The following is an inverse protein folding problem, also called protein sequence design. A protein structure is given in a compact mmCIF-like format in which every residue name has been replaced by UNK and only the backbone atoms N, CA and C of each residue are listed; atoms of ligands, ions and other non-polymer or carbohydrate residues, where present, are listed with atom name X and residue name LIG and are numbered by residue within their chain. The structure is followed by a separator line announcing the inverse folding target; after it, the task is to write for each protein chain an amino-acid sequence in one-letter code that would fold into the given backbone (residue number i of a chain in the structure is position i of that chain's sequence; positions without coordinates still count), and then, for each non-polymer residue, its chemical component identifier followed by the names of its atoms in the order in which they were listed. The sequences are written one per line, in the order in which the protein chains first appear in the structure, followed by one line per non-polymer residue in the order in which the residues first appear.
data_IF_552622192287
#
_entry.id   IF_552622192287
#
_cell.length_a   1.000
_cell.length_b   1.000
_cell.length_c   1.000
_cell.angle_alpha   90.00
_cell.angle_beta   90.00
_cell.angle_gamma   90.00
#
_symmetry.space_group_name_H-M   'P 1'
#
loop_
_entity.id
_entity.type
_entity.pdbx_description
1 polymer ?
#
# COMPACT_ATOMS: atom_id res chain seq x y z
N UNK A 1 14.33 20.21 18.49
CA UNK A 1 15.12 19.61 17.45
C UNK A 1 14.40 20.50 15.87
N UNK A 2 12.84 21.09 15.94
CA UNK A 2 12.37 22.03 14.69
C UNK A 2 13.42 23.66 14.82
N UNK A 3 14.09 24.27 15.53
CA UNK A 3 14.91 25.11 14.85
C UNK A 3 16.33 25.24 14.28
N UNK A 4 16.62 23.83 15.01
CA UNK A 4 17.93 23.33 14.34
C UNK A 4 17.47 22.44 13.01
N UNK A 5 16.40 21.99 12.63
CA UNK A 5 15.95 21.94 11.06
C UNK A 5 15.65 23.25 9.96
N UNK A 6 15.08 23.92 10.77
CA UNK A 6 14.92 25.50 10.29
C UNK A 6 15.68 25.99 9.87
N UNK A 7 16.83 25.82 10.60
CA UNK A 7 18.70 26.22 10.34
C UNK A 7 18.92 25.45 9.23
N UNK A 8 18.69 24.49 9.17
CA UNK A 8 19.66 23.80 8.02
C UNK A 8 18.44 24.06 6.84
N UNK A 9 17.49 24.32 6.91
CA UNK A 9 16.60 24.37 5.69
C UNK A 9 17.04 26.13 4.98
N UNK A 10 17.12 26.91 6.01
CA UNK A 10 18.19 28.14 5.69
C UNK A 10 19.48 27.71 4.71
N UNK A 11 20.71 27.11 5.65
CA UNK A 11 21.59 26.96 5.30
C UNK A 11 21.58 26.31 3.51
N UNK A 12 20.65 25.02 3.23
CA UNK A 12 20.52 24.10 1.74
C UNK A 12 20.50 25.11 1.00
N UNK A 13 19.26 26.01 1.24
CA UNK A 13 18.79 27.23 0.13
C UNK A 13 19.78 28.65 -0.02
N UNK A 14 20.79 28.63 1.05
CA UNK A 14 21.74 29.59 0.55
C UNK A 14 22.85 29.64 -0.39
N UNK A 15 22.92 28.63 -0.85
CA UNK A 15 24.22 28.03 -1.79
C UNK A 15 25.76 28.46 -1.35
N UNK A 16 25.75 28.07 0.08
CA UNK A 16 27.08 28.48 0.70
C UNK A 16 27.45 27.43 0.88
N UNK A 17 27.28 26.32 0.55
CA UNK A 17 28.05 24.92 0.42
C UNK A 17 29.13 24.97 -0.97
N UNK A 18 29.96 25.67 -0.91
CA UNK A 18 31.33 25.34 -1.51
C UNK A 18 31.69 24.54 -2.35
N UNK A 19 32.07 24.73 -3.51
CA UNK A 19 32.74 24.11 -4.90
C UNK A 19 34.55 23.84 -4.12
N UNK A 20 34.14 23.11 -2.93
CA UNK A 20 35.61 22.41 -3.18
C UNK A 20 35.09 20.45 -2.68
N UNK A 21 36.36 20.17 -3.25
CA UNK A 21 36.68 18.75 -3.50
C UNK A 21 36.54 17.77 -2.01
N UNK A 22 36.40 18.49 -1.30
CA UNK A 22 36.24 18.43 0.36
C UNK A 22 35.28 18.30 0.99
N UNK A 23 34.45 18.45 0.60
CA UNK A 23 33.05 18.33 1.43
C UNK A 23 33.30 17.02 2.71
N UNK A 24 32.89 17.43 3.90
CA UNK A 24 32.95 16.31 4.67
C UNK A 24 31.71 15.53 4.44
N UNK A 25 31.84 13.69 4.80
CA UNK A 25 31.24 12.83 4.61
C UNK A 25 30.21 13.16 5.60
N UNK A 26 29.13 13.34 5.63
CA UNK A 26 28.03 13.27 6.38
C UNK A 26 27.93 11.99 6.37
N UNK A 27 27.63 11.63 8.22
CA UNK A 27 27.08 9.81 8.50
C UNK A 27 25.92 9.84 7.30
N UNK A 28 25.73 8.18 7.15
CA UNK A 28 24.76 7.52 6.28
C UNK A 28 23.57 7.85 6.39
N UNK A 29 23.37 7.82 8.42
CA UNK A 29 21.91 8.01 8.74
C UNK A 29 21.59 9.64 9.17
N UNK A 30 22.49 10.61 8.49
CA UNK A 30 22.16 11.63 8.63
C UNK A 30 21.91 12.11 7.13
N UNK A 31 22.36 11.90 6.02
CA UNK A 31 22.39 11.87 4.68
C UNK A 31 20.74 10.88 4.52
N UNK A 32 20.49 9.82 5.18
CA UNK A 32 19.17 9.12 4.81
C UNK A 32 17.54 10.44 5.75
N UNK A 33 18.08 10.76 7.03
CA UNK A 33 17.17 11.76 7.43
C UNK A 33 16.96 13.05 6.25
N UNK A 34 18.10 13.53 6.01
CA UNK A 34 18.11 14.60 4.80
C UNK A 34 16.72 14.62 3.96
N UNK A 35 17.31 13.17 3.36
CA UNK A 35 16.53 12.88 2.08
C UNK A 35 15.19 12.25 2.48
N UNK A 36 14.98 11.82 3.50
CA UNK A 36 13.45 11.46 4.33
C UNK A 36 12.60 12.73 4.38
N UNK A 37 13.46 13.84 5.10
CA UNK A 37 12.70 15.09 5.02
C UNK A 37 12.65 15.81 4.16
N UNK A 38 13.07 15.95 2.99
CA UNK A 38 13.43 16.75 1.44
C UNK A 38 12.18 15.84 1.00
N UNK A 39 11.98 14.39 0.87
CA UNK A 39 11.04 13.42 -0.03
C UNK A 39 9.85 13.21 1.39
N UNK A 40 8.80 14.10 0.73
CA UNK A 40 7.04 13.80 1.12
C UNK A 40 6.99 12.94 0.70
N UNK A 41 6.69 11.71 1.62
CA UNK A 41 5.93 10.31 0.78
C UNK A 41 4.43 10.75 0.39
N UNK A 42 4.00 10.52 -0.43
CA UNK A 42 2.48 10.87 -1.17
C UNK A 42 1.87 10.12 -0.41
N UNK A 43 0.51 10.98 0.27
CA UNK A 43 -0.44 10.23 1.07
C UNK A 43 -1.45 9.30 0.02
N UNK A 44 -1.60 9.78 -1.36
CA UNK A 44 -2.21 8.82 -2.24
C UNK A 44 -1.09 8.33 -3.26
N UNK A 45 -1.30 7.05 -3.44
CA UNK A 45 -0.51 6.88 -4.58
C UNK A 45 -0.95 6.58 -5.88
N UNK A 46 -0.43 7.73 -6.55
CA UNK A 46 -1.35 7.29 -7.64
C UNK A 46 0.04 8.17 -8.81
N UNK A 47 -0.06 7.54 -10.37
CA UNK A 47 1.12 7.30 -10.86
C UNK A 47 1.54 9.17 -11.53
N UNK A 48 0.59 9.92 -11.29
CA UNK A 48 0.99 11.34 -11.50
C UNK A 48 1.80 11.28 -10.24
N UNK A 49 1.48 11.50 -8.95
CA UNK A 49 2.38 11.64 -7.18
C UNK A 49 3.49 10.77 -7.50
N UNK A 50 3.54 9.20 -8.22
CA UNK A 50 4.43 8.64 -8.34
C UNK A 50 5.97 9.17 -9.22
N UNK A 51 5.60 9.53 -10.18
CA UNK A 51 5.69 10.41 -11.37
C UNK A 51 6.67 11.65 -10.64
N UNK A 52 5.99 12.60 -10.08
CA UNK A 52 6.79 13.73 -9.27
C UNK A 52 7.97 13.62 -8.08
N UNK A 53 7.22 12.38 -7.49
CA UNK A 53 8.48 11.86 -6.57
C UNK A 53 9.80 11.64 -7.32
N UNK A 54 9.68 10.93 -8.11
CA UNK A 54 10.82 10.62 -8.97
C UNK A 54 11.70 11.29 -9.46
N UNK A 55 10.98 12.67 -9.89
CA UNK A 55 11.72 13.57 -10.53
C UNK A 55 12.34 14.67 -9.19
N UNK A 56 11.87 14.54 -7.86
CA UNK A 56 12.09 15.15 -6.81
C UNK A 56 13.25 14.35 -6.55
N UNK A 57 13.45 13.20 -6.39
CA UNK A 57 14.69 12.16 -5.88
C UNK A 57 15.99 12.69 -7.08
N UNK A 58 15.36 12.71 -8.62
CA UNK A 58 16.43 13.14 -9.64
C UNK A 58 16.85 14.33 -8.91
N UNK A 59 16.48 15.47 -8.68
CA UNK A 59 17.40 16.46 -8.50
C UNK A 59 17.65 16.40 -7.36
N UNK A 60 17.23 15.83 -6.10
CA UNK A 60 17.71 15.74 -4.65
C UNK A 60 19.41 14.93 -5.43
N UNK A 61 19.72 14.24 -6.24
CA UNK A 61 20.49 13.15 -6.15
C UNK A 61 21.49 13.95 -7.35
N UNK A 62 21.00 15.47 -8.00
CA UNK A 62 21.63 15.94 -9.09
C UNK A 62 22.86 17.27 -8.04
N UNK A 63 22.09 17.40 -6.58
CA UNK A 63 22.65 18.30 -5.64
C UNK A 63 24.13 17.99 -4.77
N UNK A 64 23.63 16.76 -4.41
CA UNK A 64 25.00 15.78 -3.75
C UNK A 64 25.24 14.53 -4.36
N UNK A 65 26.22 14.48 -4.92
CA UNK A 65 26.55 12.77 -4.84
C UNK A 65 26.68 11.62 -3.80
N UNK A 66 26.83 12.70 -2.46
CA UNK A 66 26.72 11.69 -1.13
C UNK A 66 25.29 10.90 -1.22
N UNK A 67 23.98 11.56 -2.07
CA UNK A 67 23.01 10.98 -1.92
C UNK A 67 22.23 10.07 -3.07
N UNK A 68 23.70 9.62 -3.88
CA UNK A 68 23.28 8.89 -5.02
C UNK A 68 22.60 7.34 -4.80
N UNK A 69 22.99 6.58 -3.84
CA UNK A 69 22.96 5.49 -3.23
C UNK A 69 21.30 5.52 -2.44
N UNK A 70 21.21 6.16 -1.43
CA UNK A 70 19.96 6.36 -0.71
C UNK A 70 18.48 6.81 -1.83
N UNK A 71 19.25 7.93 -2.89
CA UNK A 71 18.32 8.40 -4.29
C UNK A 71 17.85 7.18 -4.37
N UNK A 72 19.25 6.07 -5.21
CA UNK A 72 18.75 5.05 -6.52
C UNK A 72 17.74 4.07 -5.49
N UNK A 73 18.34 3.74 -4.43
CA UNK A 73 16.93 2.81 -4.00
C UNK A 73 15.78 3.19 -3.54
N UNK A 74 15.31 4.72 -3.34
CA UNK A 74 14.12 5.28 -3.54
C UNK A 74 13.86 5.22 -4.72
N UNK A 75 14.46 5.57 -6.12
CA UNK A 75 13.99 5.35 -7.72
C UNK A 75 13.59 3.92 -7.69
N UNK A 76 14.65 2.59 -7.27
CA UNK A 76 14.10 1.54 -7.43
C UNK A 76 12.50 1.08 -6.92
N UNK A 77 12.83 1.34 -5.80
CA UNK A 77 11.20 1.22 -5.33
C UNK A 77 10.14 2.67 -5.93
N UNK A 78 9.88 3.13 -5.93
CA UNK A 78 9.07 4.10 -6.64
C UNK A 78 8.72 3.42 -8.08
N UNK A 79 9.76 2.92 -8.88
CA UNK A 79 9.73 1.98 -10.07
C UNK A 79 8.92 0.82 -10.09
N UNK A 80 9.23 0.26 -9.09
CA UNK A 80 8.55 -1.33 -8.59
C UNK A 80 6.91 -0.88 -7.96
N UNK A 81 6.84 0.41 -7.49
CA UNK A 81 5.57 0.51 -6.93
C UNK A 81 4.88 1.39 -7.83
N UNK A 82 5.13 1.93 -9.12
CA UNK A 82 4.95 2.34 -10.36
C UNK A 82 4.16 1.16 -11.43
N UNK A 83 5.17 0.16 -11.47
CA UNK A 83 5.08 -1.24 -11.95
C UNK A 83 3.85 -2.30 -11.26
N UNK A 84 3.42 -2.12 -10.17
CA UNK A 84 3.18 -3.00 -9.57
C UNK A 84 1.17 -1.67 -9.65
N UNK A 85 1.35 -1.02 -9.70
CA UNK A 85 0.37 0.16 -9.85
C UNK A 85 -0.19 0.03 -11.46
N UNK A 86 0.74 -0.09 -12.30
CA UNK A 86 0.56 -0.38 -13.72
C UNK A 86 -0.34 -2.02 -14.03
N UNK A 87 0.26 -2.98 -13.27
CA UNK A 87 -0.38 -4.35 -13.16
C UNK A 87 -1.31 -4.76 -12.67
N UNK A 88 -1.82 -3.65 -11.45
CA UNK A 88 -3.12 -3.61 -10.49
C UNK A 88 -4.02 -2.81 -10.93
N UNK A 89 -4.55 -2.40 -11.99
CA UNK A 89 -5.28 -1.14 -12.38
C UNK A 89 -6.64 -1.10 -12.43
N UNK A 90 -7.06 -2.22 -12.02
CA UNK A 90 -8.39 -2.62 -11.82
C UNK A 90 -9.49 -1.06 -11.61
N UNK A 91 -8.79 -1.09 -10.14
CA UNK A 91 -9.85 0.10 -9.61
C UNK A 91 -8.78 1.51 -9.69
N UNK A 92 -7.92 1.69 -10.25
CA UNK A 92 -7.10 2.35 -10.34
C UNK A 92 -7.44 3.75 -10.79
N UNK A 93 -7.93 3.90 -12.23
CA UNK A 93 -7.93 4.57 -12.62
C UNK A 93 -9.75 5.46 -11.73
N UNK A 94 -10.54 4.44 -11.02
CA UNK A 94 -11.68 5.02 -10.05
C UNK A 94 -10.40 6.16 -9.34
N UNK A 95 -9.25 5.48 -8.64
CA UNK A 95 -8.70 5.97 -7.54
C UNK A 95 -8.11 7.07 -7.94
N UNK A 96 -7.83 7.16 -9.25
CA UNK A 96 -6.62 8.62 -9.46
C UNK A 96 -7.76 9.50 -9.45
N UNK A 97 -9.12 9.21 -10.73
CA UNK A 97 -10.21 9.80 -10.99
C UNK A 97 -11.28 10.55 -9.90
N UNK A 98 -10.51 11.84 -9.12
CA UNK A 98 -11.75 12.28 -7.79
C UNK A 98 -13.14 12.71 -8.53
N UNK A 99 -13.62 12.44 -9.99
CA UNK A 99 -14.07 13.77 -10.83
C UNK A 99 -15.25 12.70 -11.33
N UNK A 100 -15.37 11.53 -11.51
CA UNK A 100 -16.39 10.61 -12.37
C UNK A 100 -16.42 9.59 -12.44
N UNK A 101 -16.38 8.82 -11.04
CA UNK A 101 -16.50 7.66 -10.85
C UNK A 101 -17.83 7.38 -9.97
N UNK A 102 -18.54 5.87 -10.24
CA UNK A 102 -19.69 5.60 -9.35
C UNK A 102 -19.50 5.46 -7.97
N UNK A 103 -18.44 6.30 -7.10
CA UNK A 103 -17.97 6.58 -6.10
C UNK A 103 -18.24 7.86 -5.26
N UNK A 104 -18.05 8.97 -6.52
CA UNK A 104 -18.56 9.97 -5.86
C UNK A 104 -19.72 10.72 -4.83
N UNK A 105 -20.56 9.73 -4.83
CA UNK A 105 -21.71 10.40 -4.27
C UNK A 105 -21.65 9.59 -2.99
N UNK A 106 -20.50 8.83 -1.86
CA UNK A 106 -20.45 8.08 -0.59
C UNK A 106 -19.60 8.56 0.09
N UNK A 107 -18.95 9.86 -0.73
CA UNK A 107 -18.01 10.41 0.34
C UNK A 107 -16.96 9.49 1.54
N UNK A 108 -16.14 8.43 0.64
CA UNK A 108 -15.52 7.12 1.09
C UNK A 108 -14.19 7.93 1.17
N UNK A 109 -13.62 7.63 2.64
CA UNK A 109 -12.04 8.45 2.69
C UNK A 109 -11.61 6.66 2.40
N UNK A 110 -10.56 7.39 1.14
CA UNK A 110 -9.73 6.41 0.39
C UNK A 110 -8.55 5.99 1.36
N UNK A 111 -8.93 5.68 2.34
CA UNK A 111 -7.98 5.03 3.31
C UNK A 111 -6.42 3.79 2.47
N UNK A 112 -5.64 4.25 1.94
CA UNK A 112 -4.99 2.86 1.73
C UNK A 112 -5.21 2.73 -0.14
N UNK A 113 -4.18 2.46 -0.90
CA UNK A 113 -4.19 2.03 -2.34
C UNK A 113 -4.90 0.55 -2.50
N UNK A 114 -6.07 0.63 -3.70
CA UNK A 114 -6.27 -0.49 -4.26
C UNK A 114 -5.44 -1.66 -4.58
N UNK A 115 -4.71 -1.56 -4.91
CA UNK A 115 -3.28 -2.54 -5.90
C UNK A 115 -3.36 -4.04 -5.05
N UNK A 116 -3.32 -3.80 -3.15
CA UNK A 116 -3.01 -4.87 -2.59
C UNK A 116 -4.52 -5.69 -2.82
N UNK A 117 -5.93 -5.07 -2.67
CA UNK A 117 -7.37 -5.59 -2.79
C UNK A 117 -7.90 -6.00 -4.41
N UNK A 118 -7.07 -5.82 -5.29
CA UNK A 118 -6.76 -6.00 -6.83
C UNK A 118 -6.49 -7.48 -6.57
N UNK A 119 -5.12 -7.36 -6.14
CA UNK A 119 -4.36 -8.71 -6.03
C UNK A 119 -5.34 -9.99 -5.23
N UNK A 120 -5.63 -9.84 -4.15
CA UNK A 120 -6.61 -10.74 -3.80
C UNK A 120 -8.07 -10.70 -3.83
N UNK A 121 -8.51 -10.15 -4.70
CA UNK A 121 -9.68 -10.49 -5.65
C UNK A 121 -9.66 -11.28 -6.84
N UNK A 122 -7.90 -10.93 -7.32
CA UNK A 122 -7.59 -12.51 -8.62
C UNK A 122 -8.25 -13.51 -7.93
N UNK A 123 -9.45 -14.32 -9.38
CA UNK A 123 -9.80 -15.18 -9.48
C UNK A 123 -10.84 -15.28 -8.40
N UNK A 124 -11.32 -14.45 -7.72
CA UNK A 124 -12.73 -14.27 -6.47
C UNK A 124 -13.60 -14.72 -7.71
N UNK A 125 -14.62 -15.73 -7.47
CA UNK A 125 -16.21 -16.29 -7.58
C UNK A 125 -17.12 -15.28 -7.10
N UNK A 126 -17.19 -14.27 -6.40
CA UNK A 126 -17.88 -13.74 -5.81
C UNK A 126 -18.38 -12.72 -7.00
N UNK A 127 -19.79 -12.48 -6.81
CA UNK A 127 -20.48 -11.63 -7.85
C UNK A 127 -20.05 -10.00 -7.51
N UNK A 128 -19.67 -8.92 -8.81
CA UNK A 128 -19.29 -7.77 -8.05
C UNK A 128 -17.80 -7.87 -7.93
N UNK A 129 -16.89 -8.82 -7.46
CA UNK A 129 -15.42 -8.83 -7.35
C UNK A 129 -15.15 -8.53 -9.09
N UNK A 130 -14.05 -7.65 -8.55
CA UNK A 130 -13.44 -7.14 -9.71
C UNK A 130 -12.14 -7.10 -9.45
N UNK A 131 -11.18 -7.61 -10.24
CA UNK A 131 -9.83 -7.70 -10.42
C UNK A 131 -9.15 -7.36 -12.05
N UNK A 132 -7.53 -7.57 -11.83
CA UNK A 132 -7.15 -7.24 -13.10
C UNK A 132 -7.20 -8.69 -13.50
N UNK A 133 -6.71 -9.91 -12.63
CA UNK A 133 -6.99 -11.17 -13.35
C UNK A 133 -7.61 -11.84 -12.90
N UNK A 134 -7.69 -13.29 -13.78
CA UNK A 134 -8.92 -13.71 -13.19
C UNK A 134 -8.31 -15.23 -12.72
N UNK A 135 -7.17 -15.77 -12.67
CA UNK A 135 -6.52 -16.86 -12.02
C UNK A 135 -5.20 -16.39 -10.92
N UNK A 136 -5.52 -16.62 -10.04
CA UNK A 136 -4.52 -16.54 -8.78
C UNK A 136 -2.87 -17.54 -9.63
N UNK A 137 -1.76 -16.87 -9.32
CA UNK A 137 -0.51 -17.62 -9.62
C UNK A 137 0.36 -17.21 -8.87
N UNK A 138 0.95 -18.22 -8.56
CA UNK A 138 2.34 -17.90 -6.77
C UNK A 138 2.98 -16.54 -7.39
N UNK A 139 3.42 -15.83 -8.39
CA UNK A 139 3.68 -14.60 -9.09
C UNK A 139 2.73 -13.44 -8.44
N UNK A 140 1.26 -13.73 -7.82
CA UNK A 140 0.68 -12.71 -7.70
C UNK A 140 0.79 -12.59 -6.34
N UNK A 141 1.20 -14.00 -5.20
CA UNK A 141 1.29 -13.94 -4.17
C UNK A 141 2.42 -13.19 -3.46
N UNK A 142 4.13 -13.04 -4.32
CA UNK A 142 4.97 -12.58 -4.24
C UNK A 142 5.02 -10.92 -4.61
N UNK A 143 3.81 -10.72 -5.68
CA UNK A 143 3.43 -9.41 -5.80
C UNK A 143 2.69 -8.66 -4.56
N UNK A 144 2.04 -9.53 -3.79
CA UNK A 144 1.25 -8.86 -2.63
C UNK A 144 2.47 -8.42 -1.32
N UNK A 145 3.39 -10.00 -1.37
CA UNK A 145 3.80 -9.37 -0.20
C UNK A 145 4.61 -7.82 -0.90
N UNK A 146 5.41 -7.68 -2.20
CA UNK A 146 5.97 -6.68 -2.36
C UNK A 146 5.10 -5.48 -2.06
N UNK A 147 3.58 -5.65 -3.21
CA UNK A 147 2.87 -4.31 -2.66
C UNK A 147 2.66 -3.89 -0.79
N UNK A 148 2.68 -5.22 -0.17
CA UNK A 148 2.76 -4.49 1.27
C UNK A 148 4.23 -4.37 2.11
N UNK A 149 4.69 -4.56 1.41
CA UNK A 149 6.77 -4.10 1.84
C UNK A 149 6.45 -2.31 0.94
N UNK A 150 6.31 -2.41 -0.11
CA UNK A 150 6.33 -0.73 -0.84
C UNK A 150 5.21 0.39 -0.23
N UNK A 151 4.31 -0.49 -0.04
CA UNK A 151 2.76 0.81 0.30
C UNK A 151 1.45 -0.06 1.55
N UNK A 152 2.48 -0.16 2.54
CA UNK A 152 1.88 -0.93 3.92
C UNK A 152 0.50 -0.28 4.19
N UNK A 153 0.40 1.03 4.20
CA UNK A 153 -1.20 1.83 3.78
C UNK A 153 -2.50 1.02 3.11
N UNK A 154 -2.03 0.03 2.11
CA UNK A 154 -2.89 -0.76 1.37
C UNK A 154 -3.94 -1.48 2.24
N UNK A 155 -3.36 -2.11 3.31
CA UNK A 155 -4.23 -2.95 4.14
C UNK A 155 -5.23 -2.32 4.82
N UNK A 156 -5.14 -1.27 4.50
CA UNK A 156 -6.45 0.05 5.59
C UNK A 156 -7.57 0.08 3.93
N UNK A 157 -7.15 -0.66 2.83
CA UNK A 157 -8.03 -0.18 1.78
C UNK A 157 -9.38 -1.04 1.71
N UNK A 158 -10.33 0.18 1.96
CA UNK A 158 -11.64 -0.30 2.24
C UNK A 158 -12.66 -0.13 1.31
N UNK A 159 -12.05 -0.15 -0.22
CA UNK A 159 -12.65 0.31 -1.42
C UNK A 159 -13.52 -0.82 -1.86
N UNK A 160 -13.15 -1.99 -1.51
CA UNK A 160 -14.22 -3.20 -1.69
C UNK A 160 -15.31 -3.24 -1.86
N UNK A 161 -15.96 -4.32 -2.60
CA UNK A 161 -17.26 -4.31 -2.84
C UNK A 161 -17.18 -5.87 -3.62
N UNK A 162 -18.46 -6.57 -3.13
CA UNK A 162 -18.89 -7.68 -3.40
C UNK A 162 -20.66 -7.42 -3.27
N UNK A 163 -21.16 -8.80 -3.69
CA UNK A 163 -22.70 -8.74 -3.47
C UNK A 163 -23.09 -8.74 -2.47
N UNK A 164 -23.98 -7.23 -2.14
CA UNK A 164 -24.23 -6.79 -0.59
C UNK A 164 -23.11 -6.56 0.30
N UNK A 165 -21.90 -6.77 -0.18
CA UNK A 165 -20.99 -6.06 1.28
C UNK A 165 -20.27 -5.01 0.31
N UNK A 166 -20.28 -3.67 1.43
CA UNK A 166 -19.57 -2.65 0.90
C UNK A 166 -18.44 -2.68 2.17
N UNK A 167 -17.59 -1.77 1.88
CA UNK A 167 -16.48 -1.34 2.45
C UNK A 167 -15.32 -2.72 3.39
N UNK A 168 -15.42 -3.89 2.01
CA UNK A 168 -14.64 -4.77 2.18
C UNK A 168 -13.00 -4.53 2.50
N UNK A 169 -12.31 -4.25 3.38
CA UNK A 169 -11.18 -4.59 3.79
C UNK A 169 -9.99 -5.77 2.85
N UNK A 170 -9.12 -5.25 2.69
CA UNK A 170 -8.23 -6.74 1.80
C UNK A 170 -8.21 -7.65 2.96
N UNK A 171 -7.90 -8.07 3.97
CA UNK A 171 -7.95 -8.89 4.96
C UNK A 171 -9.38 -9.94 4.83
N UNK A 172 -10.72 -9.21 4.39
CA UNK A 172 -12.06 -9.68 4.49
C UNK A 172 -11.50 -10.37 2.55
N UNK A 173 -11.26 -9.77 2.03
CA UNK A 173 -11.12 -10.27 0.63
C UNK A 173 -10.33 -11.75 0.36
N UNK A 174 -9.27 -11.67 1.14
CA UNK A 174 -8.40 -12.73 0.91
C UNK A 174 -8.66 -14.12 1.97
N UNK A 175 -9.72 -13.86 2.88
CA UNK A 175 -10.15 -14.79 3.60
C UNK A 175 -11.33 -15.32 2.75
N UNK A 176 -12.24 -14.22 2.33
CA UNK A 176 -13.76 -14.66 1.61
C UNK A 176 -13.04 -15.63 -0.05
N UNK A 177 -11.73 -15.33 -0.47
CA UNK A 177 -11.43 -15.63 -1.97
C UNK A 177 -10.92 -17.35 -1.43
N UNK A 178 -11.58 -18.21 -1.62
CA UNK A 178 -10.62 -19.62 -1.47
C UNK A 178 -9.46 -19.80 -2.30
N UNK A 179 -9.22 -19.06 -4.22
CA UNK A 179 -7.99 -19.23 -4.54
C UNK A 179 -6.86 -18.54 -3.56
N UNK A 180 -7.30 -17.81 -2.67
CA UNK A 180 -5.81 -17.02 -1.73
C UNK A 180 -5.82 -18.19 -1.24
N UNK A 181 -3.90 -18.46 -1.31
CA UNK A 181 -3.90 -19.35 -0.05
C UNK A 181 -3.79 -19.18 1.12
N UNK A 182 -4.23 -19.64 2.56
CA UNK A 182 -4.03 -19.68 3.28
C UNK A 182 -2.61 -18.83 3.99
N UNK A 183 -1.41 -19.30 3.37
CA UNK A 183 -0.02 -18.83 3.64
C UNK A 183 -0.13 -17.09 3.50
N UNK A 184 -1.02 -16.63 2.38
CA UNK A 184 -0.72 -14.72 2.33
C UNK A 184 -1.55 -14.41 3.39
N UNK A 185 -2.62 -15.13 3.74
CA UNK A 185 -3.20 -14.92 4.82
C UNK A 185 -2.80 -14.64 6.11
N UNK A 186 -1.91 -15.83 6.74
CA UNK A 186 -0.92 -15.78 7.92
C UNK A 186 0.11 -14.52 7.53
N UNK A 187 0.72 -14.13 6.35
CA UNK A 187 1.78 -13.37 6.43
C UNK A 187 0.52 -12.12 6.12
N UNK A 188 -0.32 -11.66 5.93
CA UNK A 188 -0.92 -10.36 5.88
C UNK A 188 -1.36 -10.08 7.97
N UNK A 189 -1.81 -10.87 8.37
CA UNK A 189 -1.93 -11.09 9.81
C UNK A 189 -0.31 -10.93 10.71
N UNK A 190 0.74 -11.03 9.99
CA UNK A 190 1.98 -11.03 10.88
C UNK A 190 2.68 -9.95 10.08
N UNK A 191 2.21 -8.95 9.03
CA UNK A 191 2.32 -7.41 8.72
C UNK A 191 0.86 -6.78 9.45
N UNK A 192 0.63 -7.43 10.30
CA UNK A 192 -0.46 -6.34 11.37
C UNK A 192 -1.81 -5.87 10.55
N UNK A 193 -1.96 -6.98 9.68
CA UNK A 193 -3.59 -7.12 9.64
C UNK A 193 -4.78 -6.78 10.38
N UNK A 194 -5.95 -5.98 10.46
CA UNK A 194 -6.76 -6.14 12.07
C UNK A 194 -7.84 -7.11 11.37
N UNK A 195 -7.84 -8.23 12.03
CA UNK A 195 -8.58 -9.12 12.07
C UNK A 195 -9.96 -8.87 12.73
N UNK A 196 -10.30 -8.30 13.62
CA UNK A 196 -11.20 -7.75 14.35
C UNK A 196 -11.78 -6.37 13.40
N UNK A 197 -11.27 -6.44 11.87
CA UNK A 197 -12.03 -5.28 11.11
C UNK A 197 -13.68 -5.93 10.99
N UNK A 198 -14.22 -5.21 10.10
CA UNK A 198 -15.53 -5.19 10.10
C UNK A 198 -15.96 -4.64 8.73
N UNK A 199 -16.48 -5.53 7.61
CA UNK A 199 -17.38 -4.64 6.55
C UNK A 199 -18.66 -4.75 6.51
N UNK A 200 -19.60 -3.65 5.72
CA UNK A 200 -21.11 -3.84 5.73
C UNK A 200 -21.58 -4.54 5.10
N UNK A 201 -22.13 -5.35 5.41
CA UNK A 201 -23.52 -6.32 5.13
C UNK A 201 -24.53 -6.00 4.93
N UNK A 202 -25.62 -5.60 3.77
CA UNK A 202 -26.74 -4.68 3.85
C UNK A 202 -26.53 -3.94 4.50
N UNK A 203 -25.44 -2.97 4.91
CA UNK A 203 -25.93 -1.82 6.24
C UNK A 203 -25.55 -2.32 7.35
N UNK A 204 -24.75 -3.75 7.55
CA UNK A 204 -24.87 -3.77 9.18
C UNK A 204 -23.29 -4.59 9.08
N UNK A 205 -22.96 -3.95 10.03
CA UNK A 205 -21.14 -4.61 10.34
C UNK A 205 -21.20 -5.90 10.30
N UNK A 206 -20.74 -6.52 10.17
CA UNK A 206 -20.28 -7.98 10.03
C UNK A 206 -18.59 -8.72 10.02
N UNK A 207 -18.47 -9.17 11.05
CA UNK A 207 -16.94 -9.39 11.28
C UNK A 207 -16.74 -11.03 9.77
N UNK A 208 -15.09 -11.11 9.94
CA UNK A 208 -14.94 -11.80 9.17
C UNK A 208 -15.31 -13.17 9.15
N UNK A 209 -15.25 -13.86 10.46
CA UNK A 209 -15.65 -14.77 10.66
C UNK A 209 -16.98 -15.75 10.44
N UNK A 210 -18.10 -14.60 11.32
CA UNK A 210 -19.61 -14.61 11.02
C UNK A 210 -20.13 -14.25 9.41
N UNK A 211 -19.04 -13.49 8.61
CA UNK A 211 -20.04 -13.23 6.81
C UNK A 211 -19.07 -14.98 6.52
N UNK A 212 -18.13 -15.53 6.76
CA UNK A 212 -17.50 -17.05 6.20
C UNK A 212 -18.34 -18.06 6.91
N UNK A 213 -18.75 -18.19 7.79
CA UNK A 213 -19.56 -19.29 8.25
C UNK A 213 -20.64 -19.75 7.33
N UNK A 214 -21.23 -19.12 6.62
CA UNK A 214 -22.36 -19.54 6.02
C UNK A 214 -21.79 -19.56 4.28
N UNK A 215 -21.17 -19.08 3.89
CA UNK A 215 -20.09 -19.09 2.76
C UNK A 215 -19.07 -20.06 2.51
N UNK A 216 -18.07 -20.93 3.15
CA UNK A 216 -17.15 -21.95 2.94
C UNK A 216 -17.07 -22.60 4.84
N UNK A 217 -17.32 -23.61 4.96
CA UNK A 217 -16.81 -24.40 5.90
C UNK A 217 -15.99 -24.64 6.21
N UNK A 218 -15.08 -25.56 5.43
CA UNK A 218 -13.88 -25.83 5.08
C UNK A 218 -12.78 -24.33 5.16
N UNK A 219 -13.11 -23.16 4.59
CA UNK A 219 -12.11 -22.03 4.88
C UNK A 219 -12.64 -21.38 5.94
N UNK A 220 -13.69 -20.98 6.67
CA UNK A 220 -13.85 -20.86 7.39
C UNK A 220 -13.32 -21.10 9.02
N UNK A 221 -13.38 -22.77 8.97
CA UNK A 221 -12.63 -23.56 10.01
C UNK A 221 -11.02 -23.17 9.84
N UNK A 222 -10.44 -23.35 8.35
CA UNK A 222 -8.95 -22.93 8.93
C UNK A 222 -8.50 -21.62 9.26
N UNK A 223 -9.33 -20.42 8.87
CA UNK A 223 -9.55 -19.23 9.23
C UNK A 223 -9.49 -19.13 10.71
N UNK A 224 -10.77 -19.46 11.24
CA UNK A 224 -10.56 -19.44 12.53
C UNK A 224 -9.53 -20.02 13.64
N UNK A 225 -9.31 -21.47 13.29
CA UNK A 225 -8.13 -21.69 13.67
C UNK A 225 -6.73 -21.06 13.62
N UNK A 226 -6.53 -20.26 12.18
CA UNK A 226 -5.68 -19.14 11.86
C UNK A 226 -5.71 -18.28 13.64
N UNK A 227 -7.04 -17.47 13.14
CA UNK A 227 -7.26 -16.29 13.73
C UNK A 227 -7.08 -16.76 15.48
N UNK A 228 -7.28 -17.54 15.92
CA UNK A 228 -7.38 -17.73 17.08
C UNK A 228 -5.62 -18.03 17.79
N UNK A 229 -5.07 -18.37 17.10
CA UNK A 229 -3.46 -18.05 17.28
C UNK A 229 -2.72 -16.88 18.00
N UNK A 230 -4.00 -15.92 16.99
CA UNK A 230 -3.41 -14.69 17.49
C UNK A 230 -4.01 -13.47 17.91
N UNK A 231 -5.08 -13.95 18.52
CA UNK A 231 -6.04 -13.80 19.52
C UNK A 231 -5.34 -14.04 21.27
N UNK A 232 -4.25 -14.85 20.90
CA UNK A 232 -4.15 -15.16 22.13
C UNK A 232 -2.18 -14.62 22.43
N UNK A 233 -2.21 -13.76 21.27
CA UNK A 233 -0.80 -13.06 21.47
C UNK A 233 -0.82 -11.22 22.05
#
# INVERSE_FOLDING_TARGET
MFSVLSSIKNLIFKNEIIHSNSAPLLPVEINSSIVDFIFIQPTKITRKEIKSCARQIKNISLINRQFNNICHEKLTNLRKTYDLVTKYSKYQSDYEDSLEGYWKDRNIDYKGNPQLLDALFTGCNFPFADSTFETYTPEIGEDIKEIIRLTPQSMDCIIGRLRCRDEVPPLHAACGNKNIPIHIIEFLLEQGANFKATLKLNNHPISILSDLEHLDRVRFLAIKELFAKYDKI
#
